data_IF_758052588910
#
_entry.id   IF_758052588910
#
_cell.length_a   1.000
_cell.length_b   1.000
_cell.length_c   1.000
_cell.angle_alpha   90.00
_cell.angle_beta   90.00
_cell.angle_gamma   90.00
#
_symmetry.space_group_name_H-M   'P 1'
#
loop_
_entity.id
_entity.type
_entity.pdbx_description
1 polymer ?
#
# COMPACT_ATOMS: atom_id res chain seq x y z
N UNK A 1 -18.03 12.07 12.25
CA UNK A 1 -17.70 11.30 10.86
C UNK A 1 -16.37 11.00 10.43
N UNK A 2 -15.23 11.85 10.54
CA UNK A 2 -14.04 12.07 9.83
C UNK A 2 -12.91 11.20 10.09
N UNK A 3 -12.84 11.14 11.54
CA UNK A 3 -11.75 10.32 11.99
C UNK A 3 -11.93 8.50 11.86
N UNK A 4 -13.32 8.27 12.12
CA UNK A 4 -13.70 6.67 11.86
C UNK A 4 -13.04 6.33 10.33
N UNK A 5 -13.59 7.27 9.36
CA UNK A 5 -13.91 6.57 8.00
C UNK A 5 -12.18 6.92 7.68
N UNK A 6 -11.16 7.62 8.29
CA UNK A 6 -9.77 7.83 8.45
C UNK A 6 -9.15 6.49 8.86
N UNK A 7 -9.72 5.93 10.01
CA UNK A 7 -9.10 5.14 9.89
C UNK A 7 -9.26 3.38 9.66
N UNK A 8 -10.74 3.34 9.26
CA UNK A 8 -10.86 2.27 8.07
C UNK A 8 -10.13 2.55 7.18
N UNK A 9 -9.76 3.78 6.51
CA UNK A 9 -8.97 3.97 4.94
C UNK A 9 -7.59 3.57 5.36
N UNK A 10 -6.99 3.79 6.60
CA UNK A 10 -5.67 3.57 7.11
C UNK A 10 -5.43 1.75 7.37
N UNK A 11 -6.21 1.29 7.98
CA UNK A 11 -6.45 -0.39 8.00
C UNK A 11 -6.51 -0.92 6.94
N UNK A 12 -6.86 -0.57 5.75
CA UNK A 12 -7.41 -1.16 4.17
C UNK A 12 -5.92 -1.24 3.98
N UNK A 13 -5.61 0.13 3.92
CA UNK A 13 -4.57 0.32 3.23
C UNK A 13 -3.23 -0.74 3.65
N UNK A 14 -3.11 -0.87 5.45
CA UNK A 14 -2.32 -1.78 6.16
C UNK A 14 -2.36 -3.18 5.37
N UNK A 15 -3.69 -3.46 5.43
CA UNK A 15 -4.01 -4.76 5.22
C UNK A 15 -3.53 -5.43 3.48
N UNK A 16 -3.67 -4.23 2.62
CA UNK A 16 -3.62 -4.57 1.62
C UNK A 16 -1.85 -4.71 0.91
N UNK A 17 -1.35 -4.00 1.98
CA UNK A 17 0.28 -4.26 1.88
C UNK A 17 1.09 -5.38 2.34
N UNK A 18 0.32 -6.02 3.15
CA UNK A 18 0.13 -7.55 3.86
C UNK A 18 0.12 -8.24 2.83
N UNK A 19 -1.12 -8.03 2.45
CA UNK A 19 -1.60 -8.90 1.35
C UNK A 19 -0.72 -9.32 -0.45
N UNK A 20 -0.02 -7.92 -0.70
CA UNK A 20 0.99 -7.70 -1.69
C UNK A 20 2.47 -8.55 -0.79
N UNK A 21 2.76 -8.22 0.50
CA UNK A 21 3.60 -9.18 0.53
C UNK A 21 3.59 -10.44 0.39
N UNK A 22 2.62 -10.94 0.97
CA UNK A 22 1.71 -12.49 0.62
C UNK A 22 2.23 -13.02 -0.39
N UNK A 23 1.41 -12.28 -1.36
CA UNK A 23 1.49 -12.10 -2.54
C UNK A 23 3.02 -12.78 -3.65
N UNK A 24 3.73 -11.63 -2.98
CA UNK A 24 5.48 -11.46 -3.80
C UNK A 24 6.08 -12.24 -3.13
N UNK A 25 5.85 -12.87 -2.11
CA UNK A 25 6.07 -14.09 -1.53
C UNK A 25 6.22 -15.60 -2.31
N UNK A 26 4.72 -15.53 -2.30
CA UNK A 26 4.35 -16.70 -3.19
C UNK A 26 4.40 -17.21 -4.19
N UNK A 27 4.89 -15.88 -5.34
CA UNK A 27 5.06 -15.74 -6.69
C UNK A 27 6.55 -16.16 -6.79
N UNK A 28 7.33 -15.92 -5.46
CA UNK A 28 9.04 -16.28 -5.43
C UNK A 28 9.25 -17.66 -5.30
N UNK A 29 8.46 -18.00 -4.83
CA UNK A 29 8.40 -19.85 -3.91
C UNK A 29 7.81 -20.83 -4.54
N UNK A 30 6.75 -19.82 -5.19
CA UNK A 30 6.50 -21.25 -6.08
C UNK A 30 6.83 -21.36 -8.04
N UNK A 31 6.81 -22.59 -8.09
CA UNK A 31 8.09 -22.77 -9.71
C UNK A 31 7.00 -23.78 -10.67
N UNK A 32 6.62 -23.09 -11.69
CA UNK A 32 5.98 -23.54 -12.49
C UNK A 32 6.89 -23.05 -13.72
N UNK A 33 6.16 -24.07 -14.98
CA UNK A 33 7.25 -23.65 -16.41
C UNK A 33 8.70 -23.89 -16.10
N UNK A 34 9.41 -24.23 -15.23
CA UNK A 34 10.59 -24.43 -15.45
C UNK A 34 11.65 -23.32 -14.40
N UNK A 35 10.28 -22.41 -14.19
CA UNK A 35 11.31 -21.04 -13.08
C UNK A 35 10.05 -20.44 -12.13
N UNK A 36 10.56 -19.68 -11.32
CA UNK A 36 9.57 -19.32 -10.40
C UNK A 36 8.86 -18.49 -11.19
N UNK A 37 7.38 -18.04 -10.64
CA UNK A 37 5.74 -18.10 -11.23
C UNK A 37 6.32 -16.10 -11.04
N UNK A 38 6.50 -15.76 -10.09
CA UNK A 38 7.29 -13.88 -10.56
C UNK A 38 8.05 -13.84 -11.47
N UNK A 39 8.74 -14.90 -11.92
CA UNK A 39 9.99 -14.23 -13.54
C UNK A 39 8.55 -14.26 -14.75
N UNK A 40 7.68 -14.43 -14.36
CA UNK A 40 6.70 -14.29 -15.87
C UNK A 40 6.14 -12.51 -15.98
N UNK A 41 5.56 -12.52 -17.19
CA UNK A 41 5.14 -10.77 -16.99
C UNK A 41 3.98 -10.71 -16.50
N UNK A 42 3.01 -11.88 -16.50
CA UNK A 42 1.96 -11.64 -15.97
C UNK A 42 1.47 -11.09 -14.13
N UNK A 43 2.37 -12.05 -13.87
CA UNK A 43 2.06 -11.90 -12.05
C UNK A 43 3.27 -10.62 -12.04
N UNK A 44 4.40 -10.22 -12.37
CA UNK A 44 4.93 -8.86 -12.17
C UNK A 44 4.24 -8.07 -12.85
N UNK A 45 3.30 -8.17 -13.57
CA UNK A 45 2.47 -6.75 -14.20
C UNK A 45 1.53 -6.42 -13.18
N UNK A 46 1.00 -7.63 -12.67
CA UNK A 46 -0.31 -7.00 -11.69
C UNK A 46 0.26 -7.06 -10.17
N UNK A 47 1.41 -7.06 -9.80
CA UNK A 47 1.73 -6.73 -8.33
C UNK A 47 2.51 -5.86 -8.49
N UNK A 48 3.05 -4.71 -9.33
CA UNK A 48 3.67 -3.75 -10.09
C UNK A 48 1.90 -2.53 -9.90
N UNK A 49 1.24 -3.02 -10.56
CA UNK A 49 -0.31 -2.72 -10.50
C UNK A 49 -0.58 -2.07 -9.13
N UNK A 50 -0.75 -3.14 -8.42
CA UNK A 50 -1.25 -3.70 -7.21
C UNK A 50 -0.34 -2.22 -5.95
N UNK A 51 1.02 -2.45 -6.17
CA UNK A 51 2.23 -1.54 -5.56
C UNK A 51 1.47 -0.31 -5.50
N UNK A 52 1.76 -0.10 -6.68
CA UNK A 52 1.42 2.02 -7.17
C UNK A 52 0.34 2.08 -6.85
N UNK A 53 -1.11 1.61 -6.88
CA UNK A 53 -2.44 1.70 -6.32
C UNK A 53 -1.94 1.99 -4.97
N UNK A 54 -1.63 1.11 -4.34
CA UNK A 54 -1.16 0.97 -2.33
C UNK A 54 -0.47 2.34 -2.33
N UNK A 55 0.93 2.62 -2.91
CA UNK A 55 1.91 3.60 -2.63
C UNK A 55 0.58 4.71 -2.78
N UNK A 56 0.28 5.35 -3.80
CA UNK A 56 -0.80 6.03 -4.15
C UNK A 56 -1.40 6.39 -3.00
N UNK A 57 -2.51 5.69 -2.74
CA UNK A 57 -3.68 5.21 -1.11
C UNK A 57 -2.69 5.88 0.32
N UNK A 58 -1.43 5.02 0.48
CA UNK A 58 -0.66 5.34 1.13
C UNK A 58 -0.52 7.17 1.44
N UNK A 59 0.03 7.46 0.73
CA UNK A 59 0.56 8.53 0.40
C UNK A 59 -0.77 10.03 1.03
N UNK A 60 -1.51 9.77 -0.16
CA UNK A 60 -2.74 10.72 0.42
C UNK A 60 -3.84 10.20 1.42
N UNK A 61 -3.29 8.85 2.77
CA UNK A 61 -4.16 8.91 3.59
C UNK A 61 -3.24 9.81 4.77
N UNK A 62 -1.79 10.03 4.54
CA UNK A 62 -1.24 10.96 5.30
C UNK A 62 -1.99 12.08 6.01
N UNK A 63 -2.66 12.54 7.23
CA UNK A 63 -3.22 13.79 7.42
C UNK A 63 -2.56 15.38 7.23
N UNK A 64 -2.62 15.69 6.59
CA UNK A 64 -2.18 16.86 6.04
C UNK A 64 -2.41 17.85 7.54
N UNK A 65 -1.59 17.46 8.09
CA UNK A 65 -1.82 18.09 10.29
C UNK A 65 -1.64 19.71 10.21
N UNK A 66 -2.97 20.26 10.67
CA UNK A 66 -2.39 21.44 11.25
C UNK A 66 -1.21 22.21 11.18
N UNK A 67 -1.26 23.33 10.31
CA UNK A 67 0.26 24.46 10.89
C UNK A 67 -0.22 25.33 11.98
N UNK A 68 0.48 24.87 13.28
CA UNK A 68 -0.12 25.64 14.73
C UNK A 68 -0.24 26.61 13.76
N UNK A 69 -1.34 27.59 14.55
CA UNK A 69 -1.74 28.55 15.01
C UNK A 69 -0.99 28.68 16.70
N UNK A 70 0.07 28.64 16.99
CA UNK A 70 0.65 28.94 18.18
C UNK A 70 0.95 30.74 17.94
N UNK A 71 -0.04 31.65 18.84
CA UNK A 71 0.35 33.04 18.57
C UNK A 71 1.43 33.63 19.04
N UNK A 72 1.73 34.15 18.69
CA UNK A 72 2.47 35.33 18.86
C UNK A 72 2.40 36.41 20.14
N UNK A 73 3.08 36.67 20.95
CA UNK A 73 2.46 37.81 21.98
C UNK A 73 3.63 38.52 21.30
N UNK A 74 2.57 39.89 21.67
CA UNK A 74 2.96 41.82 20.88
C UNK A 74 4.60 41.33 22.29
#
# INVERSE_FOLDING_TARGET
MGAARRAVASELVGNGCAMLNIAVDHVRNRKQFGRAIGANQTPRHRLAQCYTRLAGRARWSMPHGKAGRHGMPG
#
